data_IF_893272607287
#
_entry.id   IF_893272607287
#
_cell.length_a   1.000
_cell.length_b   1.000
_cell.length_c   1.000
_cell.angle_alpha   90.00
_cell.angle_beta   90.00
_cell.angle_gamma   90.00
#
_symmetry.space_group_name_H-M   'P 1'
#
loop_
_entity.id
_entity.type
_entity.pdbx_description
1 polymer ?
#
# COMPACT_ATOMS: atom_id res chain seq x y z
N UNK A 1 0.03 -67.88 22.80
CA UNK A 1 1.00 -67.50 21.14
C UNK A 1 -0.02 -66.44 20.98
N UNK A 2 0.14 -65.24 21.20
CA UNK A 2 -0.28 -63.51 20.17
C UNK A 2 -0.19 -63.67 18.92
N UNK A 3 -1.11 -63.30 17.97
CA UNK A 3 -0.94 -62.54 16.85
C UNK A 3 -2.66 -62.06 16.84
N UNK A 4 -2.92 -61.01 16.67
CA UNK A 4 -2.98 -60.07 15.35
C UNK A 4 -2.97 -58.89 15.14
N UNK A 5 -2.58 -58.05 14.45
CA UNK A 5 -2.82 -56.69 14.48
C UNK A 5 -1.98 -56.07 13.03
N UNK A 6 -2.99 -56.05 11.60
CA UNK A 6 -2.12 -55.56 10.67
C UNK A 6 -2.84 -54.11 10.58
N UNK A 7 -2.06 -52.89 11.33
CA UNK A 7 -2.29 -52.18 10.84
C UNK A 7 -2.76 -51.10 9.73
N UNK A 8 -3.79 -50.79 9.35
CA UNK A 8 -3.69 -49.85 7.88
C UNK A 8 -3.50 -48.73 8.27
N UNK A 9 -2.84 -47.82 7.59
CA UNK A 9 -2.14 -46.77 8.07
C UNK A 9 -2.81 -45.77 6.76
N UNK A 10 -4.15 -45.34 6.82
CA UNK A 10 -4.69 -44.05 6.20
C UNK A 10 -3.95 -42.59 5.79
N UNK A 11 -3.10 -43.02 4.46
CA UNK A 11 -3.12 -41.26 4.43
C UNK A 11 -4.13 -40.02 4.10
N UNK A 12 -3.84 -39.71 4.76
CA UNK A 12 -5.11 -38.17 4.30
C UNK A 12 -4.42 -37.38 3.76
N UNK A 13 -4.75 -37.37 2.63
CA UNK A 13 -4.07 -36.30 1.39
C UNK A 13 -4.97 -35.40 1.45
N UNK A 14 -3.96 -34.00 1.71
CA UNK A 14 -5.19 -32.55 1.90
C UNK A 14 -4.85 -32.00 0.61
N UNK A 15 -5.74 -31.73 -0.14
CA UNK A 15 -6.12 -31.43 -1.02
C UNK A 15 -5.86 -29.87 -1.51
N UNK A 16 -4.76 -29.04 -1.40
CA UNK A 16 -4.49 -27.61 -1.25
C UNK A 16 -5.39 -26.96 -2.71
N UNK A 17 -6.67 -26.62 -2.61
CA UNK A 17 -7.65 -26.14 -3.40
C UNK A 17 -6.85 -24.67 -3.49
N UNK A 18 -6.09 -23.92 -4.57
CA UNK A 18 -5.11 -22.93 -4.64
C UNK A 18 -6.74 -21.81 -4.56
N UNK A 19 -6.42 -21.25 -3.99
CA UNK A 19 -7.27 -19.87 -3.65
C UNK A 19 -7.36 -19.14 -5.16
N UNK A 20 -8.43 -18.57 -5.65
CA UNK A 20 -8.62 -17.89 -6.75
C UNK A 20 -7.65 -16.64 -6.31
N UNK A 21 -6.68 -15.98 -7.26
CA UNK A 21 -6.12 -14.66 -6.71
C UNK A 21 -7.21 -13.35 -6.96
N UNK A 22 -7.91 -13.60 -5.74
CA UNK A 22 -8.95 -12.29 -5.86
C UNK A 22 -8.12 -11.16 -5.26
N UNK A 23 -8.34 -9.99 -6.00
CA UNK A 23 -8.25 -8.41 -6.09
C UNK A 23 -8.81 -8.20 -4.52
N UNK A 24 -7.85 -7.46 -3.48
CA UNK A 24 -7.87 -7.82 -2.40
C UNK A 24 -7.71 -5.67 -2.02
N UNK A 25 -8.54 -5.23 -1.16
CA UNK A 25 -8.84 -3.92 -1.00
C UNK A 25 -7.97 -3.44 0.19
N UNK A 26 -7.20 -2.50 0.72
CA UNK A 26 -6.86 -1.87 1.67
C UNK A 26 -7.32 -0.25 1.92
N UNK A 27 -8.02 0.46 2.90
CA UNK A 27 -8.25 1.75 3.43
C UNK A 27 -7.06 2.66 4.27
N UNK A 28 -6.70 3.42 3.79
CA UNK A 28 -5.65 4.33 4.68
C UNK A 28 -6.23 5.80 4.53
N UNK A 29 -6.17 6.50 5.78
CA UNK A 29 -6.28 8.23 5.88
C UNK A 29 -4.74 8.69 5.60
N UNK A 30 -4.84 9.84 5.28
CA UNK A 30 -3.03 10.40 5.50
C UNK A 30 -3.49 12.12 6.08
N UNK A 31 -2.37 12.35 6.36
CA UNK A 31 -2.17 13.91 7.07
C UNK A 31 -1.02 14.49 6.87
N UNK A 32 -0.92 15.24 6.67
CA UNK A 32 0.57 16.31 7.04
C UNK A 32 -0.15 17.98 6.91
N UNK A 33 0.92 18.44 6.38
CA UNK A 33 1.09 20.21 6.93
C UNK A 33 -0.06 21.12 5.61
N UNK A 34 0.38 20.62 4.31
CA UNK A 34 -0.31 21.15 2.84
C UNK A 34 -1.20 19.91 2.57
N UNK A 35 -0.90 18.33 2.62
CA UNK A 35 -1.84 17.78 2.30
C UNK A 35 -2.78 16.72 2.99
N UNK A 36 -3.47 16.60 2.77
CA UNK A 36 -4.66 15.16 3.68
C UNK A 36 -5.55 14.68 2.46
N UNK A 37 -6.24 13.79 3.16
CA UNK A 37 -7.31 12.89 2.11
C UNK A 37 -7.20 11.29 2.65
N UNK A 38 -7.51 10.20 1.89
CA UNK A 38 -7.94 8.51 2.21
C UNK A 38 -7.87 8.42 0.80
N UNK A 39 -6.65 7.24 0.71
CA UNK A 39 -7.31 5.85 -0.10
C UNK A 39 -7.72 4.43 -0.04
N UNK A 40 -8.00 3.95 -0.62
CA UNK A 40 -8.57 2.63 -1.15
C UNK A 40 -7.87 1.87 -1.78
N UNK A 41 -6.76 1.20 -1.95
CA UNK A 41 -5.98 0.83 -2.36
C UNK A 41 -6.84 -0.53 -3.30
N UNK A 42 -6.74 -1.18 -4.65
CA UNK A 42 -7.19 -2.02 -4.88
C UNK A 42 -5.93 -3.12 -5.63
N UNK A 43 -5.05 -4.20 -4.52
CA UNK A 43 -4.00 -5.11 -4.90
C UNK A 43 -4.16 -6.23 -5.63
N UNK A 44 -3.42 -7.04 -6.27
CA UNK A 44 -2.77 -8.14 -6.35
C UNK A 44 -1.60 -8.76 -6.07
N UNK A 45 -1.57 -10.40 -6.08
CA UNK A 45 -0.25 -10.74 -5.78
C UNK A 45 0.53 -10.58 -6.70
N UNK A 46 1.59 -10.25 -6.39
CA UNK A 46 2.87 -9.68 -7.46
C UNK A 46 3.74 -11.42 -7.71
N UNK A 47 3.68 -11.42 -9.43
CA UNK A 47 3.98 -12.92 -9.38
C UNK A 47 5.50 -12.94 -9.75
N UNK A 48 6.36 -11.40 -9.47
CA UNK A 48 7.50 -11.22 -9.81
C UNK A 48 8.25 -10.51 -8.94
N UNK A 49 7.87 -11.34 -7.80
CA UNK A 49 8.70 -11.25 -6.63
C UNK A 49 10.33 -12.01 -6.47
N UNK A 50 11.13 -11.40 -5.80
CA UNK A 50 12.48 -12.11 -5.76
C UNK A 50 13.04 -11.41 -4.49
N UNK A 51 14.21 -11.82 -4.12
CA UNK A 51 15.49 -10.85 -3.25
C UNK A 51 16.35 -9.97 -4.06
N UNK A 52 16.15 -8.95 -3.54
CA UNK A 52 16.96 -7.58 -4.30
C UNK A 52 18.03 -8.11 -4.03
N UNK A 53 18.20 -8.14 -5.18
CA UNK A 53 20.46 -8.26 -5.21
C UNK A 53 21.11 -7.28 -5.94
N UNK A 54 21.68 -7.15 -6.63
CA UNK A 54 22.64 -6.32 -7.50
C UNK A 54 22.01 -5.89 -8.62
N UNK A 55 20.86 -6.14 -8.83
CA UNK A 55 20.12 -6.34 -10.20
C UNK A 55 18.41 -6.11 -9.72
N UNK A 56 17.92 -5.10 -9.16
CA UNK A 56 17.16 -5.19 -8.42
C UNK A 56 15.73 -5.29 -9.57
N UNK A 57 16.05 -4.70 -10.81
CA UNK A 57 15.09 -4.68 -12.11
C UNK A 57 14.34 -5.93 -12.91
N UNK A 58 15.23 -6.97 -11.79
CA UNK A 58 14.54 -8.45 -12.65
C UNK A 58 13.37 -8.95 -11.70
N UNK A 59 13.51 -8.58 -10.88
CA UNK A 59 12.26 -8.88 -9.47
C UNK A 59 11.24 -7.52 -9.05
N UNK A 60 10.63 -7.72 -8.54
CA UNK A 60 9.80 -6.96 -7.53
C UNK A 60 10.36 -7.50 -5.87
N UNK A 61 10.49 -6.81 -4.67
CA UNK A 61 10.85 -7.36 -3.78
C UNK A 61 9.83 -8.39 -2.92
N UNK A 62 10.14 -9.32 -1.98
CA UNK A 62 9.34 -10.33 -1.94
C UNK A 62 8.52 -9.23 -0.48
N UNK A 63 7.19 -9.87 -0.56
CA UNK A 63 6.13 -8.99 0.48
C UNK A 63 5.29 -7.48 -0.30
N UNK A 64 5.87 -7.73 -1.37
CA UNK A 64 5.19 -6.55 -2.89
C UNK A 64 3.51 -7.01 -3.24
N UNK A 65 2.76 -6.51 -3.18
CA UNK A 65 1.79 -6.49 -4.38
C UNK A 65 1.64 -5.49 -5.50
N UNK A 66 1.11 -5.97 -6.55
CA UNK A 66 0.59 -4.88 -7.44
C UNK A 66 -0.41 -4.07 -7.14
N UNK A 67 -0.26 -2.73 -7.73
CA UNK A 67 -1.64 -1.87 -7.23
C UNK A 67 -2.33 -1.86 -8.81
N UNK A 68 -3.34 -2.45 -8.22
CA UNK A 68 -4.47 -2.50 -9.34
C UNK A 68 -5.22 -1.22 -9.81
N UNK A 69 -5.60 -0.51 -9.03
CA UNK A 69 -6.58 0.76 -9.14
C UNK A 69 -5.90 1.28 -7.48
N UNK A 70 -6.36 2.59 -7.54
CA UNK A 70 -6.54 3.55 -6.49
C UNK A 70 -7.80 4.35 -6.55
N UNK A 71 -8.61 4.96 -5.13
CA UNK A 71 -9.83 5.62 -5.50
C UNK A 71 -9.62 6.28 -3.71
N UNK A 72 -9.76 7.68 -3.72
CA UNK A 72 -10.24 7.79 -2.56
C UNK A 72 -10.46 9.45 -2.74
N UNK A 73 -10.03 10.46 -2.13
CA UNK A 73 -10.04 12.02 -1.79
C UNK A 73 -8.43 11.91 -1.62
N UNK A 74 -8.16 13.38 -2.17
CA UNK A 74 -7.03 14.01 -2.33
C UNK A 74 -6.91 16.03 -1.85
N UNK A 75 -6.55 16.27 -0.93
CA UNK A 75 -6.61 17.86 -0.72
C UNK A 75 -5.20 18.06 -0.56
N UNK A 76 -4.85 19.49 -0.86
CA UNK A 76 -3.89 20.16 -1.06
C UNK A 76 -3.81 21.50 -0.22
N UNK A 77 -3.99 21.85 0.58
CA UNK A 77 -3.79 23.63 0.71
C UNK A 77 -3.11 24.38 0.11
N UNK A 78 -2.02 24.71 0.41
CA UNK A 78 -0.94 25.16 -0.86
C UNK A 78 -1.32 25.58 -1.78
N UNK A 79 -2.16 24.49 -3.08
CA UNK A 79 -2.61 24.71 -4.53
C UNK A 79 -3.99 25.25 -4.13
N UNK A 80 -4.89 24.54 -3.20
CA UNK A 80 -6.58 25.02 -2.97
C UNK A 80 -7.17 24.10 -3.01
N UNK A 81 -6.08 22.95 -3.62
CA UNK A 81 -7.04 21.74 -3.94
C UNK A 81 -7.85 20.76 -2.83
N UNK A 82 -9.50 20.89 -2.65
CA UNK A 82 -9.97 20.66 -1.32
C UNK A 82 -10.96 18.88 -1.85
N UNK A 83 -10.84 18.25 -1.65
CA UNK A 83 -11.45 16.88 -1.68
C UNK A 83 -11.52 16.23 -3.02
N UNK A 84 -10.36 16.62 -3.94
CA UNK A 84 -10.12 15.92 -5.38
C UNK A 84 -10.79 14.49 -5.15
N UNK A 85 -11.30 14.04 -6.09
CA UNK A 85 -11.47 12.34 -6.11
C UNK A 85 -10.12 12.23 -6.85
N UNK A 86 -10.07 10.97 -6.59
CA UNK A 86 -8.70 10.16 -7.29
C UNK A 86 -9.31 9.49 -8.27
N UNK A 87 -9.14 10.02 -9.65
CA UNK A 87 -9.45 8.96 -10.91
C UNK A 87 -8.50 8.02 -11.77
N UNK A 88 -7.50 7.82 -10.80
CA UNK A 88 -6.87 6.06 -11.27
C UNK A 88 -5.74 5.98 -10.89
N UNK A 89 -4.60 5.14 -11.01
CA UNK A 89 -3.60 4.75 -10.64
C UNK A 89 -3.13 5.11 -12.42
N UNK A 90 -1.53 6.13 -12.31
CA UNK A 90 -0.78 5.58 -13.41
C UNK A 90 -0.47 4.41 -13.68
N UNK A 91 -0.57 3.54 -14.47
CA UNK A 91 0.10 2.45 -14.73
C UNK A 91 1.83 2.11 -14.97
N UNK A 92 2.06 1.48 -13.71
CA UNK A 92 3.81 1.17 -14.53
C UNK A 92 4.22 1.38 -15.85
N UNK A 93 5.12 1.82 -16.40
CA UNK A 93 5.56 1.56 -17.78
C UNK A 93 6.52 1.37 -17.49
N UNK A 94 7.31 0.34 -17.06
CA UNK A 94 8.42 -0.46 -17.50
C UNK A 94 8.31 -0.04 -18.71
N UNK A 95 9.89 0.79 -19.31
CA UNK A 95 9.98 1.26 -20.47
C UNK A 95 11.58 0.06 -20.73
N UNK A 96 11.06 -1.11 -20.32
CA UNK A 96 12.02 -1.91 -20.41
C UNK A 96 12.42 -1.85 -18.68
N UNK A 97 12.62 -3.44 -18.19
CA UNK A 97 14.15 -2.78 -17.11
C UNK A 97 14.71 -2.58 -17.90
N UNK A 98 15.18 -1.05 -17.31
CA UNK A 98 16.97 -0.53 -17.72
C UNK A 98 17.72 -1.19 -17.31
N UNK A 99 18.69 -2.19 -18.18
CA UNK A 99 19.58 -3.42 -18.16
C UNK A 99 20.37 -3.37 -17.20
N UNK A 100 20.75 -1.48 -17.10
CA UNK A 100 21.44 -0.74 -16.42
C UNK A 100 21.14 0.13 -15.17
N UNK A 101 19.32 -0.43 -14.84
CA UNK A 101 19.37 0.55 -13.86
C UNK A 101 19.76 -0.66 -12.32
N UNK A 102 20.14 -0.85 -11.64
CA UNK A 102 20.87 -1.33 -10.52
C UNK A 102 20.04 -1.02 -9.14
N UNK A 103 19.43 -0.15 -9.36
CA UNK A 103 18.77 0.75 -8.21
C UNK A 103 17.47 0.62 -7.90
N UNK A 104 16.40 0.31 -8.98
CA UNK A 104 15.15 -0.28 -8.70
C UNK A 104 14.24 -1.32 -9.13
N UNK A 105 13.26 -1.58 -8.58
CA UNK A 105 12.64 -2.75 -8.63
C UNK A 105 12.02 -2.92 -10.15
N UNK A 106 11.33 -4.18 -10.63
CA UNK A 106 11.38 -4.34 -12.25
C UNK A 106 9.70 -3.80 -12.25
N UNK A 107 9.29 -3.68 -11.33
CA UNK A 107 8.04 -2.56 -11.74
C UNK A 107 8.10 -0.82 -11.93
N UNK A 108 9.49 -0.58 -11.72
CA UNK A 108 9.89 0.73 -11.48
C UNK A 108 9.17 1.65 -13.47
N UNK A 109 8.67 2.77 -12.85
CA UNK A 109 8.26 3.32 -13.47
C UNK A 109 8.54 5.22 -13.61
N UNK A 110 8.48 5.45 -14.70
CA UNK A 110 8.57 7.13 -14.21
C UNK A 110 7.52 8.26 -14.78
N UNK A 111 7.22 9.09 -14.11
CA UNK A 111 6.28 10.12 -14.97
C UNK A 111 6.81 11.31 -15.15
N UNK A 112 6.69 11.44 -16.54
CA UNK A 112 7.74 12.59 -17.29
C UNK A 112 7.12 13.86 -16.39
N UNK A 113 8.03 14.94 -16.25
CA UNK A 113 7.80 16.16 -15.72
C UNK A 113 8.51 17.18 -16.72
N UNK A 114 8.35 18.29 -17.14
CA UNK A 114 9.01 19.11 -17.93
C UNK A 114 10.31 20.17 -16.32
N UNK A 115 9.88 20.52 -15.66
CA UNK A 115 10.82 21.12 -14.16
C UNK A 115 9.93 19.90 -13.32
N UNK A 116 10.81 19.06 -12.81
CA UNK A 116 11.03 18.43 -11.54
C UNK A 116 11.48 19.22 -10.29
N UNK A 117 11.44 18.24 -9.36
CA UNK A 117 11.73 18.86 -7.48
C UNK A 117 13.87 18.95 -8.53
N UNK A 118 14.29 19.88 -7.52
CA UNK A 118 16.03 20.16 -7.89
C UNK A 118 16.40 18.70 -7.46
N UNK A 119 17.30 18.37 -8.53
CA UNK A 119 18.03 17.23 -8.06
C UNK A 119 19.63 18.03 -7.07
N UNK A 120 20.43 17.18 -6.47
CA UNK A 120 21.57 17.48 -5.85
C UNK A 120 22.41 18.49 -6.41
N UNK A 121 22.58 18.46 -8.05
CA UNK A 121 23.44 19.01 -8.82
C UNK A 121 22.58 20.59 -9.43
N UNK A 122 21.45 20.65 -9.12
CA UNK A 122 20.69 21.37 -8.90
C UNK A 122 19.62 21.51 -10.44
N UNK A 123 20.02 20.53 -11.12
CA UNK A 123 19.04 20.37 -12.34
C UNK A 123 17.86 19.96 -11.98
N UNK A 124 16.96 20.29 -12.84
CA UNK A 124 15.29 19.79 -12.42
C UNK A 124 15.39 18.13 -12.96
N UNK A 125 14.68 17.56 -12.07
CA UNK A 125 14.76 16.32 -12.36
C UNK A 125 13.48 16.35 -13.33
N UNK A 126 13.57 15.29 -14.04
CA UNK A 126 12.90 15.32 -15.57
C UNK A 126 11.48 14.26 -15.48
N UNK A 127 11.32 13.80 -14.24
CA UNK A 127 10.06 13.27 -13.27
C UNK A 127 10.01 12.75 -11.87
N UNK A 128 8.88 11.58 -11.85
CA UNK A 128 8.62 11.44 -10.68
C UNK A 128 8.81 9.87 -11.10
N UNK A 129 9.85 9.11 -10.11
CA UNK A 129 9.80 7.70 -9.74
C UNK A 129 8.79 7.03 -9.30
N UNK A 130 7.86 5.63 -9.27
CA UNK A 130 7.62 5.63 -8.70
C UNK A 130 7.06 3.88 -8.92
N UNK A 131 6.66 2.73 -8.50
CA UNK A 131 6.38 1.48 -9.04
C UNK A 131 5.20 1.02 -8.74
N UNK A 132 4.17 1.43 -7.89
CA UNK A 132 3.13 0.71 -8.08
C UNK A 132 3.08 -0.40 -7.06
N UNK A 133 3.65 -0.40 -6.25
CA UNK A 133 4.14 -1.53 -4.99
C UNK A 133 3.73 -1.49 -3.81
N UNK A 134 2.87 -2.42 -3.14
CA UNK A 134 2.34 -2.26 -1.91
C UNK A 134 2.48 -3.21 -1.08
N UNK A 135 2.79 -2.88 0.25
CA UNK A 135 3.11 -3.50 1.08
C UNK A 135 2.72 -3.89 2.54
N UNK A 136 2.11 -4.79 2.79
CA UNK A 136 0.74 -4.39 3.82
C UNK A 136 1.79 -4.71 5.27
N UNK A 137 2.88 -5.68 5.15
CA UNK A 137 3.64 -5.22 6.47
C UNK A 137 5.11 -4.00 6.62
N UNK A 138 4.78 -3.48 5.41
CA UNK A 138 5.93 -2.60 5.32
C UNK A 138 7.24 -2.60 4.40
N UNK A 139 7.51 -2.59 3.54
CA UNK A 139 8.13 -2.29 2.63
C UNK A 139 9.87 -2.60 2.96
N UNK A 140 10.42 -3.30 2.60
CA UNK A 140 11.98 -3.65 2.30
C UNK A 140 12.53 -2.47 1.70
N UNK A 141 13.93 -2.13 2.40
CA UNK A 141 15.09 -1.68 1.32
C UNK A 141 14.90 -1.61 -0.38
N UNK A 142 14.01 -0.69 -1.03
CA UNK A 142 13.68 -0.49 -1.99
C UNK A 142 14.99 -0.44 -2.99
N UNK A 143 15.73 0.52 -2.38
CA UNK A 143 17.16 1.02 -3.51
C UNK A 143 18.12 1.00 -2.65
N UNK A 144 19.25 0.76 -3.23
CA UNK A 144 20.44 0.35 -2.62
C UNK A 144 20.91 1.45 -1.74
N UNK A 145 20.79 3.02 -2.65
CA UNK A 145 21.70 4.06 -1.69
C UNK A 145 20.50 4.60 -1.53
N UNK A 146 19.35 4.17 -0.53
CA UNK A 146 18.19 4.57 0.58
C UNK A 146 18.54 3.68 1.18
N UNK A 147 18.91 4.23 2.50
CA UNK A 147 18.77 3.76 3.53
C UNK A 147 17.41 3.02 4.61
N UNK A 148 16.55 4.38 4.87
CA UNK A 148 15.24 4.10 5.12
C UNK A 148 14.26 2.96 4.26
N UNK A 149 13.41 2.28 4.99
CA UNK A 149 12.13 1.88 4.33
C UNK A 149 10.93 1.51 5.26
N UNK A 150 9.82 0.53 5.48
CA UNK A 150 8.90 0.15 6.02
C UNK A 150 7.45 0.96 5.76
N UNK A 151 7.51 1.97 4.87
CA UNK A 151 5.94 2.20 4.94
C UNK A 151 5.45 1.31 4.05
N UNK A 152 4.11 1.51 3.81
CA UNK A 152 3.57 0.96 2.96
C UNK A 152 3.18 0.98 1.84
N UNK A 153 4.19 1.91 1.66
CA UNK A 153 4.50 1.93 0.10
C UNK A 153 6.56 2.31 0.40
N UNK A 154 7.37 1.86 -0.84
CA UNK A 154 8.47 2.28 -0.79
C UNK A 154 8.85 3.60 -0.89
N UNK A 155 9.82 3.94 -1.33
CA UNK A 155 10.52 5.14 -1.44
C UNK A 155 10.57 5.80 -2.86
N UNK A 156 10.17 4.50 -3.99
CA UNK A 156 9.00 5.24 -5.45
C UNK A 156 7.54 5.21 -5.37
N UNK A 157 7.11 4.63 -4.58
CA UNK A 157 5.72 4.36 -4.00
C UNK A 157 4.67 4.51 -5.39
N UNK A 158 3.46 5.35 -5.46
CA UNK A 158 2.90 5.42 -6.38
C UNK A 158 2.43 6.71 -6.82
N UNK A 159 2.27 6.52 -7.99
CA UNK A 159 1.55 7.94 -8.94
C UNK A 159 -0.08 7.55 -9.28
N UNK A 160 -0.85 8.67 -8.74
CA UNK A 160 -2.20 8.71 -9.31
C UNK A 160 -2.90 10.03 -9.51
N UNK A 161 -3.80 10.13 -10.61
CA UNK A 161 -4.50 11.11 -10.81
C UNK A 161 -5.51 11.69 -10.19
N UNK A 162 -5.77 13.03 -10.01
CA UNK A 162 -6.84 13.54 -9.23
C UNK A 162 -7.60 14.34 -10.39
N UNK A 163 -9.01 14.56 -9.66
CA UNK A 163 -9.60 15.47 -10.52
C UNK A 163 -9.49 16.97 -10.06
N UNK A 164 -9.26 17.98 -11.16
CA UNK A 164 -9.10 19.17 -10.11
C UNK A 164 -10.10 20.31 -10.87
N UNK A 165 -10.56 21.53 -11.04
CA UNK A 165 -10.79 22.36 -11.41
C UNK A 165 -10.15 23.11 -12.43
N UNK A 166 -8.40 22.97 -12.41
CA UNK A 166 -7.85 23.52 -13.33
C UNK A 166 -7.02 22.08 -13.99
N UNK A 167 -8.01 20.94 -14.33
CA UNK A 167 -7.85 19.85 -14.95
C UNK A 167 -7.01 18.82 -14.31
N UNK A 168 -7.02 17.43 -14.78
CA UNK A 168 -5.88 16.15 -14.70
C UNK A 168 -4.81 17.05 -13.40
N UNK A 169 -4.79 16.25 -12.75
CA UNK A 169 -3.37 16.86 -12.02
C UNK A 169 -2.82 14.90 -11.69
N UNK A 170 -1.34 14.93 -11.58
CA UNK A 170 -0.78 13.93 -10.98
C UNK A 170 -0.18 14.05 -9.36
N UNK A 171 -0.41 12.99 -8.79
CA UNK A 171 0.51 12.95 -7.66
C UNK A 171 1.35 11.68 -7.56
N UNK A 172 2.49 11.69 -6.82
CA UNK A 172 3.00 10.79 -6.52
C UNK A 172 3.14 11.09 -4.79
N UNK A 173 2.76 9.67 -4.60
CA UNK A 173 3.08 9.15 -2.71
C UNK A 173 3.69 8.30 -2.85
N UNK A 174 4.80 8.70 -2.07
CA UNK A 174 6.17 7.75 -1.34
C UNK A 174 6.30 7.26 -0.07
N UNK A 175 6.95 6.61 0.24
CA UNK A 175 7.29 6.17 1.68
C UNK A 175 8.72 7.03 2.22
N UNK A 176 9.21 7.86 3.05
CA UNK A 176 10.87 7.77 3.76
C UNK A 176 11.14 7.20 4.08
N UNK A 177 10.28 5.95 4.55
CA UNK A 177 10.95 5.01 5.49
C UNK A 177 10.60 5.29 7.04
N UNK A 178 10.72 4.77 7.84
CA UNK A 178 11.04 4.77 9.16
C UNK A 178 12.42 5.33 9.68
N UNK A 179 11.88 6.97 10.36
CA UNK A 179 12.91 7.42 10.51
C UNK A 179 12.80 8.07 11.85
N UNK A 180 13.07 8.64 12.93
CA UNK A 180 13.19 8.98 14.19
C UNK A 180 12.04 8.15 14.81
N UNK A 181 11.47 6.74 15.12
CA UNK A 181 10.50 5.74 15.66
C UNK A 181 9.35 6.09 15.17
N UNK A 182 8.81 6.60 13.80
CA UNK A 182 7.97 6.51 13.04
C UNK A 182 8.20 6.36 11.18
N UNK A 183 7.24 5.73 10.90
CA UNK A 183 7.47 6.13 9.60
C UNK A 183 6.82 7.10 9.05
N UNK A 184 7.35 8.21 7.98
CA UNK A 184 7.32 9.54 7.28
C UNK A 184 6.90 8.81 5.62
N UNK A 185 6.03 10.01 4.86
CA UNK A 185 5.66 9.71 3.81
C UNK A 185 5.93 11.03 3.19
N UNK A 186 5.63 11.64 1.44
CA UNK A 186 6.12 12.66 1.25
C UNK A 186 4.87 12.44 0.06
N UNK A 187 4.45 13.70 -0.58
CA UNK A 187 3.64 13.84 -2.05
C UNK A 187 4.06 14.37 -2.46
N UNK A 188 4.36 14.80 -4.02
CA UNK A 188 4.32 15.81 -4.97
C UNK A 188 3.05 15.94 -5.97
N UNK A 189 2.75 17.00 -6.32
CA UNK A 189 1.64 17.30 -7.33
C UNK A 189 2.05 17.74 -8.00
N UNK A 190 1.84 17.32 -9.53
CA UNK A 190 2.24 18.14 -10.50
C UNK A 190 1.39 18.23 -12.04
N UNK A 191 1.36 19.06 -12.64
CA UNK A 191 0.54 18.82 -14.00
C UNK A 191 1.06 18.24 -15.18
N UNK A 192 2.31 17.76 -15.14
CA UNK A 192 3.06 16.76 -16.02
C UNK A 192 4.06 18.28 -16.61
N UNK A 193 4.24 19.50 -16.19
CA UNK A 193 5.16 20.21 -16.55
C UNK A 193 6.00 20.48 -15.62
N UNK A 194 5.31 21.07 -14.71
CA UNK A 194 5.92 21.12 -13.16
C UNK A 194 5.50 20.87 -11.95
N UNK A 195 6.40 20.35 -10.86
CA UNK A 195 5.87 20.28 -9.38
C UNK A 195 5.46 21.36 -8.97
N UNK A 196 3.98 21.57 -8.87
CA UNK A 196 3.79 22.60 -7.68
C UNK A 196 3.81 22.63 -6.32
N UNK A 197 3.62 21.46 -6.19
CA UNK A 197 3.91 21.01 -4.40
C UNK A 197 4.82 19.81 -4.27
N UNK A 198 5.70 19.99 -3.08
CA UNK A 198 6.33 19.12 -2.46
C UNK A 198 5.91 19.22 -1.22
N UNK A 199 5.44 17.99 -0.70
CA UNK A 199 5.14 17.80 0.78
C UNK A 199 5.92 16.84 1.54
N UNK A 200 6.77 16.72 2.76
CA UNK A 200 6.88 15.97 3.66
C UNK A 200 6.21 15.53 5.11
N UNK A 201 6.96 15.05 5.82
CA UNK A 201 6.26 14.40 6.94
C UNK A 201 4.54 14.19 7.20
N UNK A 202 4.12 13.50 5.87
CA UNK A 202 2.79 12.91 5.84
C UNK A 202 3.02 11.48 6.74
N UNK A 203 2.06 11.29 7.35
CA UNK A 203 1.48 10.47 8.37
C UNK A 203 0.50 9.84 7.50
N UNK A 204 0.25 8.25 7.47
CA UNK A 204 -0.73 7.76 6.89
C UNK A 204 -0.82 6.24 8.34
N UNK A 205 -2.45 6.42 8.21
CA UNK A 205 -2.65 5.69 9.00
C UNK A 205 -3.74 4.32 8.62
N UNK A 206 -3.89 3.18 8.56
CA UNK A 206 -4.21 2.62 8.57
C UNK A 206 -5.73 2.65 9.35
N UNK A 207 -6.77 2.56 7.97
CA UNK A 207 -8.18 2.35 8.70
C UNK A 207 -9.18 1.28 8.72
N UNK A 208 -9.70 0.61 9.96
CA UNK A 208 -9.75 -0.71 10.12
C UNK A 208 -11.26 -0.62 9.16
N UNK A 209 -10.77 -2.39 8.64
CA UNK A 209 -12.49 -2.24 7.48
C UNK A 209 -13.99 -2.38 8.52
N UNK A 210 -14.63 -1.70 7.45
CA UNK A 210 -15.95 -1.99 8.26
C UNK A 210 -16.45 -2.83 8.47
N UNK A 211 -16.21 -4.24 7.92
CA UNK A 211 -16.46 -5.72 8.47
C UNK A 211 -15.87 -6.24 9.88
N UNK A 212 -14.70 -5.14 9.95
CA UNK A 212 -13.77 -5.90 11.47
C UNK A 212 -14.63 -5.32 12.52
N UNK A 213 -15.44 -4.16 12.57
CA UNK A 213 -16.59 -3.06 13.05
C UNK A 213 -17.45 -4.26 13.47
N UNK A 214 -18.06 -4.65 12.31
CA UNK A 214 -19.33 -5.76 12.37
C UNK A 214 -19.28 -6.43 12.69
N UNK A 215 -17.71 -7.57 12.47
CA UNK A 215 -17.59 -8.58 13.79
C UNK A 215 -17.27 -8.63 15.19
N UNK A 216 -16.75 -7.36 15.39
CA UNK A 216 -16.70 -6.66 16.73
C UNK A 216 -17.64 -6.48 17.33
N UNK A 217 -18.87 -5.88 16.63
CA UNK A 217 -20.02 -5.79 17.56
C UNK A 217 -20.96 -6.69 17.08
N UNK A 218 -21.21 -8.07 16.37
CA UNK A 218 -21.24 -9.13 16.90
C UNK A 218 -20.77 -9.89 17.79
N UNK A 219 -19.35 -9.78 17.86
CA UNK A 219 -19.31 -10.15 18.86
C UNK A 219 -19.30 -10.01 20.50
N UNK A 220 -19.21 -8.88 20.33
CA UNK A 220 -19.65 -7.91 21.75
C UNK A 220 -21.02 -8.24 22.12
N UNK A 221 -21.93 -7.97 20.79
CA UNK A 221 -23.08 -8.50 20.69
C UNK A 221 -23.80 -9.83 21.71
N UNK A 222 -23.12 -10.91 20.93
CA UNK A 222 -23.15 -12.08 21.58
C UNK A 222 -22.65 -12.71 23.23
N UNK A 223 -21.48 -11.75 23.69
CA UNK A 223 -21.35 -11.90 24.23
C UNK A 223 -22.11 -11.10 25.84
N UNK A 224 -22.59 -9.96 25.45
CA UNK A 224 -23.41 -9.20 26.84
C UNK A 224 -24.89 -10.30 26.39
N UNK A 225 -25.51 -10.67 25.24
CA UNK A 225 -26.36 -11.06 25.27
C UNK A 225 -26.61 -12.53 25.95
N UNK A 226 -25.46 -12.81 26.15
CA UNK A 226 -24.92 -14.23 27.03
C UNK A 226 -24.92 -13.82 28.39
N UNK A 227 -24.17 -13.06 28.83
CA UNK A 227 -24.31 -12.67 30.34
C UNK A 227 -25.98 -11.61 30.38
N UNK A 228 -26.45 -11.01 29.82
CA UNK A 228 -27.83 -10.94 30.52
C UNK A 228 -28.84 -12.29 29.76
N UNK A 229 -28.57 -13.32 29.71
CA UNK A 229 -29.26 -14.46 29.44
C UNK A 229 -29.26 -15.75 30.71
N UNK A 230 -28.07 -15.21 31.54
CA UNK A 230 -27.53 -16.07 32.37
C UNK A 230 -28.46 -15.30 33.76
N UNK A 231 -28.29 -14.13 33.24
CA UNK A 231 -28.63 -13.26 35.05
C UNK A 231 -29.97 -13.59 35.01
N UNK A 232 -31.03 -14.28 34.05
CA UNK A 232 -32.69 -14.33 34.11
C UNK A 232 -32.93 -15.73 34.77
N UNK A 233 -31.61 -16.46 35.17
CA UNK A 233 -31.96 -17.79 35.71
C UNK A 233 -31.51 -18.06 37.27
N UNK A 234 -31.77 -16.50 37.83
CA UNK A 234 -32.25 -16.92 39.17
C UNK A 234 -33.06 -15.93 40.08
N UNK A 235 -34.15 -16.67 39.87
CA UNK A 235 -35.21 -16.33 40.76
C UNK A 235 -36.21 -17.59 40.99
N UNK A 236 -36.05 -18.50 41.77
CA UNK A 236 -37.28 -19.29 42.14
C UNK A 236 -36.51 -19.71 43.25
N UNK A 237 -37.20 -19.04 44.64
CA UNK A 237 -37.92 -19.49 45.62
C UNK A 237 -36.59 -19.82 46.89
N UNK A 238 -35.92 -19.41 48.08
CA UNK A 238 -36.75 -19.84 49.55
C UNK A 238 -36.88 -18.49 50.27
#
# INVERSE_FOLDING_TARGET
MIKPGIAAAAFTTVVLLASPATAATALYGFTGSSVSGSFEITYVPNPNTGTLGTSPNTVDPVGSYIVSNITGTFSNATLGISNAAITGIVPSSPAAPDLTNLLAPRSFGFYPIVNGPPRPDGTPATGLSYDNLYYPGGSPKASSDYPFFGGVFDIYGIVFTIATDKGTRAVNFWSNGTIGGGTTYGAAVTDGQDVLDYAGDISVTAVPEPATWAMMLVGFGMIGGYARYRRRRIVFGA
#
